data_IF_477327088794
#
_entry.id   IF_477327088794
#
_cell.length_a   1.000
_cell.length_b   1.000
_cell.length_c   1.000
_cell.angle_alpha   90.00
_cell.angle_beta   90.00
_cell.angle_gamma   90.00
#
_symmetry.space_group_name_H-M   'P 1'
#
loop_
_entity.id
_entity.type
_entity.pdbx_description
1 polymer ?
#
# COMPACT_ATOMS: atom_id res chain seq x y z
N UNK A 1 -15.23 -5.85 -33.15
CA UNK A 1 -15.26 -4.79 -32.55
C UNK A 1 -14.32 -4.67 -31.26
N UNK A 2 -13.06 -4.95 -31.08
CA UNK A 2 -12.21 -5.88 -29.91
C UNK A 2 -12.11 -4.45 -28.86
N UNK A 3 -12.85 -4.43 -27.88
CA UNK A 3 -12.69 -3.96 -26.88
C UNK A 3 -11.37 -4.75 -25.99
N UNK A 4 -10.18 -4.81 -25.62
CA UNK A 4 -9.21 -5.53 -24.90
C UNK A 4 -9.72 -4.56 -23.65
N UNK A 5 -9.79 -5.71 -22.89
CA UNK A 5 -9.94 -5.61 -20.96
C UNK A 5 -9.08 -6.40 -21.15
N UNK A 6 -7.59 -5.91 -20.48
CA UNK A 6 -6.43 -6.03 -19.80
C UNK A 6 -7.00 -6.83 -18.69
N UNK A 7 -7.59 -7.66 -18.56
CA UNK A 7 -7.63 -8.65 -16.99
C UNK A 7 -6.69 -9.11 -17.07
N UNK A 8 -5.41 -8.47 -16.25
CA UNK A 8 -4.84 -8.76 -15.33
C UNK A 8 -5.57 -9.90 -14.19
N UNK A 9 -4.99 -11.37 -14.87
CA UNK A 9 -5.83 -12.09 -14.28
C UNK A 9 -4.82 -12.62 -12.57
N UNK A 10 -5.20 -11.18 -11.64
CA UNK A 10 -4.74 -11.14 -10.10
C UNK A 10 -5.07 -12.81 -9.49
N UNK A 11 -4.51 -13.76 -9.43
CA UNK A 11 -4.95 -14.78 -9.02
C UNK A 11 -5.40 -14.17 -6.97
N UNK A 12 -6.53 -14.50 -7.22
CA UNK A 12 -7.21 -14.81 -5.98
C UNK A 12 -6.84 -15.55 -4.93
N UNK A 13 -5.56 -15.15 -3.97
CA UNK A 13 -5.10 -15.52 -2.89
C UNK A 13 -5.98 -14.75 -2.13
N UNK A 14 -7.37 -15.53 -1.66
CA UNK A 14 -7.67 -14.94 0.16
C UNK A 14 -6.91 -14.93 0.80
N UNK A 15 -6.42 -13.90 1.27
CA UNK A 15 -5.67 -13.36 2.25
C UNK A 15 -6.43 -13.99 3.90
N UNK A 16 -6.32 -14.88 4.49
CA UNK A 16 -6.91 -15.02 5.75
C UNK A 16 -6.06 -14.70 6.75
N UNK A 17 -6.69 -13.95 7.39
CA UNK A 17 -5.92 -13.59 8.82
C UNK A 17 -5.20 -12.43 8.60
N UNK A 18 -5.20 -11.45 7.92
CA UNK A 18 -4.91 -10.42 6.88
C UNK A 18 -5.93 -9.02 7.16
N UNK A 19 -4.94 -7.77 8.43
CA UNK A 19 -5.85 -6.91 8.04
C UNK A 19 -5.27 -5.81 6.97
N UNK A 20 -6.46 -5.35 6.05
CA UNK A 20 -6.10 -4.18 5.40
C UNK A 20 -6.17 -2.91 5.82
N UNK A 21 -5.53 -2.00 5.84
CA UNK A 21 -4.97 -0.38 6.70
C UNK A 21 -4.65 0.27 5.49
N UNK A 22 -5.67 1.40 5.40
CA UNK A 22 -5.29 2.41 4.10
C UNK A 22 -6.20 3.71 5.08
N UNK A 23 -5.37 4.60 4.51
CA UNK A 23 -5.78 6.41 5.20
C UNK A 23 -6.92 6.65 4.59
N UNK A 24 -8.07 7.34 5.10
CA UNK A 24 -8.84 7.97 4.54
C UNK A 24 -9.31 8.74 3.40
N UNK A 25 -8.22 9.09 2.53
CA UNK A 25 -8.01 10.11 1.30
C UNK A 25 -8.82 9.75 0.55
N UNK A 26 -10.19 10.96 0.16
CA UNK A 26 -10.58 10.94 -0.87
C UNK A 26 -10.95 10.03 -2.01
N UNK A 27 -9.76 9.65 -2.70
CA UNK A 27 -9.89 8.68 -3.95
C UNK A 27 -9.52 7.01 -3.35
N UNK A 28 -9.29 6.80 -2.24
CA UNK A 28 -10.19 5.81 -1.33
C UNK A 28 -11.88 5.25 -1.54
N UNK A 29 -12.45 6.53 -1.26
CA UNK A 29 -13.89 6.49 -1.32
C UNK A 29 -14.87 5.71 -2.06
N UNK A 30 -14.51 5.86 -3.44
CA UNK A 30 -15.03 5.24 -4.94
C UNK A 30 -15.49 3.76 -4.55
N UNK A 31 -16.98 3.84 -4.83
CA UNK A 31 -17.36 2.75 -4.20
C UNK A 31 -17.00 1.13 -5.24
N UNK A 32 -16.39 1.97 -6.12
CA UNK A 32 -15.89 0.42 -6.60
C UNK A 32 -14.51 -0.24 -5.55
N UNK A 33 -13.98 0.56 -5.56
CA UNK A 33 -12.44 0.62 -4.44
C UNK A 33 -13.12 -0.23 -3.32
N UNK A 34 -14.19 0.30 -2.69
CA UNK A 34 -14.90 -0.41 -1.58
C UNK A 34 -15.64 -1.51 -1.51
N UNK A 35 -16.16 -2.15 -3.17
CA UNK A 35 -16.63 -3.42 -3.08
C UNK A 35 -15.23 -4.05 -3.04
N UNK A 36 -14.46 -3.63 -3.89
CA UNK A 36 -13.07 -4.72 -4.30
C UNK A 36 -12.68 -4.64 -2.94
N UNK A 37 -12.58 -3.89 -2.14
CA UNK A 37 -11.86 -4.45 -0.37
C UNK A 37 -12.55 -5.46 -0.02
N UNK A 38 -13.99 -4.96 0.42
CA UNK A 38 -14.57 -5.79 0.96
C UNK A 38 -14.88 -7.58 0.24
N UNK A 39 -14.95 -7.38 -1.16
CA UNK A 39 -14.67 -8.98 -1.78
C UNK A 39 -13.52 -9.86 -1.05
N UNK A 40 -12.43 -8.92 -0.97
CA UNK A 40 -11.15 -9.46 -1.00
C UNK A 40 -10.80 -9.72 0.99
N UNK A 41 -10.97 -8.50 1.21
CA UNK A 41 -10.70 -8.67 3.02
C UNK A 41 -11.92 -9.26 3.63
N UNK A 42 -13.05 -8.72 3.24
CA UNK A 42 -14.32 -8.73 4.55
C UNK A 42 -14.37 -8.02 5.16
N UNK A 43 -14.86 -8.70 6.31
CA UNK A 43 -14.68 -6.83 7.82
C UNK A 43 -13.05 -6.92 7.98
N UNK A 44 -11.93 -7.19 7.55
CA UNK A 44 -10.49 -7.63 7.65
C UNK A 44 -10.35 -5.63 7.39
N UNK A 45 -10.73 -4.68 7.30
CA UNK A 45 -10.78 -3.67 6.71
C UNK A 45 -10.34 -2.44 8.06
N UNK A 46 -9.60 -1.46 8.05
CA UNK A 46 -8.72 -0.74 8.96
C UNK A 46 -9.06 0.64 8.20
N UNK A 47 -10.19 1.56 7.76
CA UNK A 47 -10.09 2.33 7.49
C UNK A 47 -11.41 3.34 6.93
N UNK A 48 -11.51 3.87 6.02
CA UNK A 48 -12.76 4.80 5.73
C UNK A 48 -14.11 4.05 4.94
N UNK A 49 -14.97 3.30 5.95
CA UNK A 49 -15.70 2.49 5.27
C UNK A 49 -15.60 1.04 5.63
N UNK A 50 -14.14 1.16 6.32
CA UNK A 50 -13.96 -0.56 6.81
C UNK A 50 -15.00 -0.73 8.02
N UNK A 51 -14.54 -2.15 8.94
CA UNK A 51 -15.30 -2.31 10.13
C UNK A 51 -14.67 -1.58 11.25
N UNK A 52 -13.03 -1.16 10.73
CA UNK A 52 -12.74 -0.15 12.24
C UNK A 52 -11.99 1.06 11.54
N UNK A 53 -13.10 2.20 11.63
CA UNK A 53 -12.61 3.24 11.32
C UNK A 53 -11.50 4.24 11.46
N UNK A 54 -10.27 4.41 11.04
CA UNK A 54 -9.68 5.00 11.07
C UNK A 54 -9.64 6.84 11.60
N UNK A 55 -9.25 7.08 11.93
CA UNK A 55 -9.22 8.30 12.36
C UNK A 55 -8.27 9.15 11.08
N UNK A 56 -8.87 10.54 10.50
CA UNK A 56 -8.74 11.57 9.55
C UNK A 56 -7.20 12.00 10.43
N UNK A 57 -6.50 12.16 9.02
CA UNK A 57 -5.19 12.73 9.43
C UNK A 57 -4.32 12.78 10.53
N UNK A 58 -4.17 11.07 10.79
CA UNK A 58 -3.27 10.86 11.54
C UNK A 58 -2.26 9.58 10.59
N UNK A 59 -1.35 10.21 9.74
CA UNK A 59 0.00 9.62 9.21
C UNK A 59 0.76 9.11 10.74
N UNK A 60 1.16 9.86 11.52
CA UNK A 60 1.84 9.46 12.47
C UNK A 60 1.37 7.86 12.95
N UNK A 61 -0.05 7.18 12.92
CA UNK A 61 -0.59 6.17 13.27
C UNK A 61 0.16 4.99 11.95
N UNK A 62 -0.03 5.33 10.38
CA UNK A 62 0.38 4.19 9.71
C UNK A 62 1.91 4.30 9.62
N UNK A 63 2.22 2.88 9.50
CA UNK A 63 3.54 2.32 9.32
C UNK A 63 4.03 2.55 8.10
N UNK A 64 3.44 2.99 7.20
CA UNK A 64 3.78 3.27 5.92
C UNK A 64 4.62 5.19 5.86
N UNK A 65 3.38 5.89 6.29
CA UNK A 65 3.68 7.20 6.57
C UNK A 65 4.72 7.94 7.47
N UNK A 66 5.00 6.97 8.98
CA UNK A 66 5.66 7.14 10.22
C UNK A 66 7.41 6.58 9.64
N UNK A 67 7.33 5.30 8.84
CA UNK A 67 8.59 4.95 8.50
C UNK A 67 8.82 3.87 7.33
N UNK A 68 7.85 3.97 6.57
CA UNK A 68 8.89 3.47 5.50
C UNK A 68 8.97 4.05 4.43
N UNK A 69 7.98 5.37 4.30
CA UNK A 69 8.44 6.28 2.63
C UNK A 69 9.56 7.30 3.32
N UNK A 70 9.83 7.62 4.81
CA UNK A 70 11.33 8.08 5.12
C UNK A 70 12.39 7.47 4.99
N UNK A 71 12.46 6.11 5.10
CA UNK A 71 13.40 4.48 5.15
C UNK A 71 13.58 5.07 3.54
N UNK A 72 12.82 4.35 2.75
CA UNK A 72 12.72 4.87 0.91
C UNK A 72 13.19 5.76 0.74
N UNK A 73 12.92 7.30 0.88
CA UNK A 73 13.01 8.38 0.22
C UNK A 73 15.03 8.55 0.79
N UNK A 74 15.15 8.20 2.08
CA UNK A 74 16.50 8.17 2.44
C UNK A 74 17.41 7.26 1.70
N UNK A 75 17.03 6.17 1.53
CA UNK A 75 18.25 5.16 0.59
C UNK A 75 18.22 5.50 -1.07
N UNK A 76 16.93 6.08 -1.74
CA UNK A 76 16.48 5.83 -3.12
C UNK A 76 17.51 7.29 -3.60
N UNK A 77 17.04 8.31 -2.71
CA UNK A 77 17.61 9.79 -2.80
C UNK A 77 18.99 10.13 -2.26
N UNK A 78 19.78 8.69 -1.47
CA UNK A 78 21.16 9.22 -0.98
C UNK A 78 22.12 9.53 -1.89
N UNK A 79 21.68 9.92 -3.23
CA UNK A 79 22.13 9.96 -4.33
C UNK A 79 20.74 10.61 -5.46
N UNK A 80 21.20 11.60 -6.22
CA UNK A 80 20.03 11.64 -7.27
C UNK A 80 19.80 10.85 -8.48
N UNK A 81 19.07 10.31 -8.46
CA UNK A 81 18.74 9.01 -9.64
C UNK A 81 18.78 9.72 -10.97
N UNK A 82 19.67 9.63 -11.86
CA UNK A 82 19.75 10.14 -13.24
C UNK A 82 18.93 9.72 -14.40
N UNK A 83 18.18 8.69 -13.95
CA UNK A 83 16.99 8.18 -14.80
C UNK A 83 15.83 7.74 -14.43
N UNK A 84 14.75 7.45 -14.89
CA UNK A 84 13.42 6.63 -13.72
C UNK A 84 13.82 5.37 -13.93
N UNK A 85 14.46 4.40 -14.78
CA UNK A 85 14.92 3.23 -14.50
C UNK A 85 16.06 2.81 -13.27
N UNK A 86 16.89 3.95 -13.04
CA UNK A 86 17.27 3.96 -11.70
C UNK A 86 16.71 3.79 -10.72
N UNK A 87 15.59 5.45 -10.76
CA UNK A 87 14.52 5.53 -9.95
C UNK A 87 13.98 3.88 -8.89
N UNK A 88 13.29 3.51 -10.37
CA UNK A 88 12.17 2.39 -9.79
C UNK A 88 13.39 1.02 -9.40
N UNK A 89 14.68 0.92 -9.82
CA UNK A 89 16.05 0.07 -9.40
C UNK A 89 16.04 0.64 -7.83
N UNK A 90 16.20 1.51 -7.60
CA UNK A 90 16.66 2.03 -6.28
C UNK A 90 15.18 1.79 -5.34
N UNK A 91 14.27 1.82 -5.99
CA UNK A 91 13.17 1.84 -5.05
C UNK A 91 13.03 0.06 -4.58
N UNK A 92 13.37 -0.50 -5.90
CA UNK A 92 12.93 -2.24 -5.53
C UNK A 92 14.38 -2.33 -4.51
N UNK A 93 15.29 -2.29 -4.80
CA UNK A 93 16.23 -2.33 -3.82
C UNK A 93 16.40 -2.08 -2.33
N UNK A 94 15.62 -1.22 -2.39
CA UNK A 94 15.51 -0.46 -1.00
C UNK A 94 14.28 -1.43 -0.52
N UNK A 95 13.22 -1.50 -1.19
CA UNK A 95 12.23 -2.54 -0.61
C UNK A 95 12.71 -4.00 -0.30
N UNK A 96 13.68 -4.70 -1.19
CA UNK A 96 13.67 -6.25 -1.08
C UNK A 96 15.12 -5.76 0.42
N UNK A 97 15.54 -4.68 0.77
CA UNK A 97 16.24 -4.54 2.35
C UNK A 97 15.36 -4.17 3.66
N UNK A 98 13.76 -4.23 3.18
CA UNK A 98 13.08 -3.72 4.14
C UNK A 98 12.83 -5.24 4.93
N UNK A 99 13.34 -5.78 6.13
CA UNK A 99 13.45 -6.70 7.00
C UNK A 99 12.29 -6.94 7.81
N UNK A 100 11.67 -7.83 8.29
CA UNK A 100 10.24 -8.39 9.24
C UNK A 100 10.78 -7.19 10.39
N UNK A 101 12.20 -7.71 10.73
CA UNK A 101 12.51 -7.62 12.31
C UNK A 101 12.43 -5.16 12.62
N UNK A 102 12.76 -4.90 11.23
CA UNK A 102 12.78 -3.34 11.06
C UNK A 102 10.81 -3.19 11.13
N UNK A 103 10.02 -3.47 10.90
CA UNK A 103 8.48 -3.69 10.61
C UNK A 103 8.54 -3.71 11.86
N UNK A 104 8.61 -4.54 12.82
CA UNK A 104 7.89 -5.22 13.87
C UNK A 104 8.53 -3.78 15.24
N UNK A 105 8.86 -3.04 14.61
CA UNK A 105 9.70 -2.14 15.39
C UNK A 105 9.27 -0.37 15.51
N UNK A 106 7.98 -0.76 14.10
CA UNK A 106 7.46 0.66 13.74
C UNK A 106 6.56 0.77 14.88
#
# INVERSE_FOLDING_TARGET
>A
MLKTEHKCTFVCFQLRNVWFQHDGEPEHKISSVKQYLVEEFGEQIIGYGGFQEWPPRSPDLTPMDSFLWGYLKQQVYATPPPTLQDLQLRITDACANVTPAMLLRV
#
